data_IF_052417999593
#
_entry.id   IF_052417999593
#
_cell.length_a   1.000
_cell.length_b   1.000
_cell.length_c   1.000
_cell.angle_alpha   90.00
_cell.angle_beta   90.00
_cell.angle_gamma   90.00
#
_symmetry.space_group_name_H-M   'P 1'
#
loop_
_entity.id
_entity.type
_entity.pdbx_description
1 polymer ?
#
# COMPACT_ATOMS: atom_id res chain seq x y z
N UNK A 1 -8.49 -4.45 23.50
CA UNK A 1 -8.97 -5.45 24.47
C UNK A 1 -10.52 -5.88 23.69
N UNK A 2 -11.70 -5.56 24.08
CA UNK A 2 -12.96 -5.71 23.75
C UNK A 2 -13.35 -6.10 22.16
N UNK A 3 -12.77 -5.43 21.19
CA UNK A 3 -12.68 -5.85 20.21
C UNK A 3 -12.07 -6.83 19.59
N UNK A 4 -10.94 -7.25 19.88
CA UNK A 4 -9.94 -8.42 19.97
C UNK A 4 -11.20 -9.72 20.31
N UNK A 5 -11.90 -9.61 21.50
CA UNK A 5 -12.88 -10.84 22.03
C UNK A 5 -13.94 -11.08 20.87
N UNK A 6 -14.50 -9.86 20.90
CA UNK A 6 -15.80 -9.89 19.38
C UNK A 6 -15.22 -10.97 18.64
N UNK A 7 -14.04 -10.43 17.92
CA UNK A 7 -13.38 -11.24 16.54
C UNK A 7 -13.30 -12.64 17.10
N UNK A 8 -12.72 -12.48 18.39
CA UNK A 8 -12.30 -14.40 18.44
C UNK A 8 -13.62 -15.04 18.17
N UNK A 9 -14.63 -14.67 19.12
CA UNK A 9 -16.37 -15.14 19.43
C UNK A 9 -16.50 -14.88 18.01
N UNK A 10 -16.54 -14.53 17.37
CA UNK A 10 -17.41 -14.31 15.63
C UNK A 10 -16.93 -15.87 15.43
N UNK A 11 -15.45 -15.74 14.79
CA UNK A 11 -14.57 -16.60 14.25
C UNK A 11 -14.89 -18.07 15.07
N UNK A 12 -14.58 -18.32 16.38
CA UNK A 12 -15.27 -19.29 16.84
C UNK A 12 -16.96 -19.98 16.86
N UNK A 13 -17.91 -19.19 16.42
CA UNK A 13 -18.95 -19.09 16.39
C UNK A 13 -19.23 -19.86 14.56
N UNK A 14 -18.44 -19.55 13.59
CA UNK A 14 -18.39 -19.17 12.05
C UNK A 14 -17.86 -20.63 11.95
N UNK A 15 -16.68 -20.83 12.39
CA UNK A 15 -16.12 -22.16 12.30
C UNK A 15 -16.52 -23.73 13.35
N UNK A 16 -17.37 -23.29 14.42
CA UNK A 16 -18.60 -24.14 14.41
C UNK A 16 -20.22 -24.63 14.09
N UNK A 17 -20.47 -23.33 13.17
CA UNK A 17 -21.54 -23.36 12.18
C UNK A 17 -21.24 -24.50 10.69
N UNK A 18 -20.20 -24.48 10.40
CA UNK A 18 -19.24 -24.65 9.34
C UNK A 18 -18.68 -26.28 10.04
N UNK A 19 -18.55 -26.43 11.18
CA UNK A 19 -18.24 -27.71 11.74
C UNK A 19 -19.08 -28.98 11.98
N UNK A 20 -20.32 -28.11 12.39
CA UNK A 20 -21.67 -29.28 12.94
C UNK A 20 -22.47 -29.98 11.57
N UNK A 21 -22.55 -29.54 10.24
CA UNK A 21 -22.48 -30.16 9.45
C UNK A 21 -21.72 -31.59 9.10
N UNK A 22 -19.92 -31.45 8.84
CA UNK A 22 -19.05 -32.43 9.20
C UNK A 22 -19.04 -33.20 9.97
N UNK A 23 -19.48 -33.06 11.28
CA UNK A 23 -20.18 -34.25 12.30
C UNK A 23 -20.69 -34.61 12.47
N UNK A 24 -22.11 -34.04 11.38
CA UNK A 24 -22.87 -35.09 11.56
C UNK A 24 -23.15 -36.16 10.53
N UNK A 25 -22.71 -37.33 10.84
CA UNK A 25 -22.88 -38.40 10.32
C UNK A 25 -24.43 -38.37 9.01
N UNK A 26 -23.97 -38.35 7.59
CA UNK A 26 -25.02 -38.57 6.77
C UNK A 26 -26.12 -39.53 7.43
N UNK A 27 -27.33 -39.40 7.28
CA UNK A 27 -28.35 -40.00 7.94
C UNK A 27 -29.11 -40.82 6.56
N UNK A 28 -28.42 -40.70 5.52
CA UNK A 28 -28.81 -42.05 4.39
C UNK A 28 -27.04 -42.69 3.91
N UNK A 29 -26.85 -43.96 4.55
CA UNK A 29 -26.03 -44.19 4.29
C UNK A 29 -26.40 -45.52 3.07
N UNK A 30 -25.11 -46.01 2.05
CA UNK A 30 -25.68 -46.39 1.03
C UNK A 30 -26.18 -47.83 1.05
N UNK A 31 -26.31 -48.46 2.06
CA UNK A 31 -27.13 -49.62 3.12
C UNK A 31 -28.25 -49.58 2.38
N UNK A 32 -28.95 -48.23 3.30
CA UNK A 32 -30.05 -47.84 3.74
C UNK A 32 -30.64 -47.82 2.34
N UNK A 33 -30.40 -47.25 1.24
CA UNK A 33 -30.70 -47.17 -0.20
C UNK A 33 -30.72 -47.98 -1.14
N UNK A 34 -30.05 -48.93 -0.98
CA UNK A 34 -29.96 -50.32 -1.23
C UNK A 34 -31.18 -51.14 -0.77
N UNK A 35 -31.15 -51.16 0.47
CA UNK A 35 -32.03 -52.02 0.72
C UNK A 35 -33.28 -51.27 0.69
N UNK A 36 -33.92 -50.10 0.56
CA UNK A 36 -35.30 -49.99 -0.11
C UNK A 36 -35.55 -49.84 -1.56
N UNK A 37 -34.21 -49.92 -2.55
CA UNK A 37 -34.37 -50.44 -3.66
C UNK A 37 -34.34 -51.89 -4.02
N UNK A 38 -34.15 -52.59 -3.32
CA UNK A 38 -34.18 -54.64 -2.92
C UNK A 38 -35.84 -54.42 -2.57
N UNK A 39 -36.19 -53.71 -1.50
CA UNK A 39 -37.71 -53.71 -1.10
C UNK A 39 -38.51 -53.88 -2.40
N UNK A 40 -38.03 -52.51 -2.99
CA UNK A 40 -39.22 -52.48 -4.31
C UNK A 40 -38.97 -53.20 -5.55
N UNK A 41 -37.79 -53.45 -5.86
CA UNK A 41 -37.52 -54.85 -6.77
C UNK A 41 -38.40 -56.38 -6.39
N UNK A 42 -38.33 -56.31 -5.62
CA UNK A 42 -39.49 -57.46 -4.41
C UNK A 42 -40.57 -57.17 -4.78
N UNK A 43 -40.72 -56.16 -4.68
CA UNK A 43 -42.44 -55.92 -4.99
C UNK A 43 -42.56 -55.79 -6.41
N UNK A 44 -42.44 -55.02 -7.14
CA UNK A 44 -41.83 -55.13 -8.51
C UNK A 44 -42.30 -56.74 -9.07
N UNK A 45 -41.55 -57.56 -8.16
CA UNK A 45 -41.69 -59.47 -8.58
C UNK A 45 -43.31 -59.76 -8.99
N UNK A 46 -43.85 -59.15 -7.33
CA UNK A 46 -44.80 -59.68 -7.05
C UNK A 46 -45.66 -59.02 -8.04
N UNK A 47 -46.22 -58.27 -8.60
CA UNK A 47 -46.93 -57.13 -9.71
C UNK A 47 -46.57 -58.28 -11.01
N UNK A 48 -45.46 -58.41 -11.04
CA UNK A 48 -45.48 -59.02 -12.24
C UNK A 48 -46.28 -60.56 -12.79
N UNK A 49 -46.17 -61.20 -11.29
CA UNK A 49 -46.75 -62.22 -11.00
C UNK A 49 -48.25 -61.86 -10.96
N UNK A 50 -48.75 -61.44 -10.42
CA UNK A 50 -50.11 -60.75 -10.50
C UNK A 50 -50.98 -60.33 -11.85
N UNK A 51 -50.13 -59.44 -12.59
CA UNK A 51 -50.19 -59.08 -14.14
C UNK A 51 -50.46 -60.46 -14.81
N UNK A 52 -49.44 -61.32 -14.73
CA UNK A 52 -49.43 -62.95 -15.42
C UNK A 52 -51.16 -63.49 -14.95
N UNK A 53 -51.36 -63.98 -13.54
CA UNK A 53 -52.17 -64.45 -13.09
C UNK A 53 -53.69 -63.41 -13.73
N UNK A 54 -53.69 -62.67 -14.05
CA UNK A 54 -54.39 -61.55 -14.42
C UNK A 54 -54.71 -61.67 -15.97
N UNK A 55 -53.85 -62.30 -16.19
CA UNK A 55 -53.79 -62.51 -18.18
C UNK A 55 -53.67 -61.19 -18.70
N UNK A 56 -52.86 -60.26 -18.37
CA UNK A 56 -52.57 -59.05 -18.76
C UNK A 56 -50.85 -59.01 -19.77
N UNK A 57 -50.26 -59.73 -19.06
CA UNK A 57 -49.22 -60.42 -19.57
C UNK A 57 -49.12 -61.47 -20.45
N UNK A 58 -48.11 -61.79 -21.22
CA UNK A 58 -47.66 -62.67 -22.38
C UNK A 58 -46.84 -63.82 -20.82
N UNK A 59 -46.99 -65.37 -21.33
CA UNK A 59 -46.14 -66.18 -20.89
C UNK A 59 -44.63 -65.53 -20.89
N UNK A 60 -44.22 -65.75 -22.21
CA UNK A 60 -43.12 -65.39 -22.68
C UNK A 60 -42.32 -63.74 -22.15
N UNK A 61 -43.11 -62.81 -22.44
CA UNK A 61 -43.07 -61.69 -21.65
C UNK A 61 -42.48 -61.46 -20.38
N UNK A 62 -43.56 -62.44 -19.56
CA UNK A 62 -43.64 -62.94 -18.13
C UNK A 62 -42.14 -63.27 -18.00
N UNK A 63 -41.82 -64.41 -18.62
CA UNK A 63 -40.39 -64.57 -18.19
C UNK A 63 -39.15 -63.93 -18.38
N UNK A 64 -39.29 -63.14 -19.33
CA UNK A 64 -38.06 -62.00 -19.75
C UNK A 64 -38.22 -61.27 -18.68
N UNK A 65 -39.45 -60.92 -18.46
CA UNK A 65 -39.41 -59.43 -16.98
C UNK A 65 -38.95 -60.53 -15.61
N UNK A 66 -39.64 -61.11 -14.86
CA UNK A 66 -38.72 -62.10 -14.19
C UNK A 66 -37.30 -62.22 -14.00
N UNK A 67 -36.82 -62.87 -15.11
CA UNK A 67 -35.54 -62.97 -15.51
C UNK A 67 -34.31 -61.68 -15.08
N UNK A 68 -35.03 -60.49 -15.72
CA UNK A 68 -34.47 -59.48 -15.66
C UNK A 68 -34.61 -58.68 -14.17
N UNK A 69 -35.71 -59.23 -13.38
CA UNK A 69 -35.76 -58.99 -12.02
C UNK A 69 -34.81 -59.44 -10.89
N UNK A 70 -34.92 -60.36 -11.38
CA UNK A 70 -34.26 -62.08 -10.12
C UNK A 70 -32.59 -61.22 -10.46
N UNK A 71 -32.07 -61.05 -11.69
CA UNK A 71 -30.52 -60.57 -11.67
C UNK A 71 -30.30 -59.37 -11.26
N UNK A 72 -31.57 -58.47 -11.40
CA UNK A 72 -31.42 -57.22 -10.57
C UNK A 72 -31.65 -57.43 -8.95
N UNK A 73 -32.43 -58.35 -8.04
CA UNK A 73 -32.30 -58.63 -7.34
C UNK A 73 -30.82 -59.22 -6.99
N UNK A 74 -30.46 -60.00 -7.53
CA UNK A 74 -29.11 -60.58 -6.87
C UNK A 74 -27.91 -59.90 -7.15
N UNK A 75 -27.88 -58.87 -8.10
CA UNK A 75 -27.25 -57.89 -7.80
C UNK A 75 -26.97 -56.38 -7.16
N UNK A 76 -28.18 -56.41 -6.46
CA UNK A 76 -28.47 -55.56 -5.47
C UNK A 76 -28.47 -55.92 -4.00
N UNK A 77 -28.36 -57.72 -3.52
CA UNK A 77 -27.95 -58.04 -2.86
C UNK A 77 -26.84 -58.57 -2.93
N UNK A 78 -25.75 -58.67 -3.72
CA UNK A 78 -24.85 -58.91 -4.10
C UNK A 78 -23.68 -57.51 -3.36
N UNK A 79 -24.20 -56.63 -3.94
CA UNK A 79 -23.60 -55.55 -3.51
C UNK A 79 -23.90 -55.05 -1.97
N UNK A 80 -25.15 -55.10 -1.28
CA UNK A 80 -26.02 -55.26 0.40
C UNK A 80 -24.60 -56.13 0.60
N UNK A 81 -24.68 -57.25 0.11
CA UNK A 81 -23.19 -58.07 0.89
C UNK A 81 -22.05 -57.63 0.93
N UNK A 82 -21.44 -56.92 -0.10
CA UNK A 82 -19.90 -56.43 -0.12
C UNK A 82 -19.79 -55.26 0.52
N UNK A 83 -21.06 -54.70 0.70
CA UNK A 83 -21.28 -53.44 1.87
C UNK A 83 -20.83 -53.73 3.11
N UNK A 84 -21.49 -55.08 3.41
CA UNK A 84 -21.55 -55.34 4.85
C UNK A 84 -20.15 -56.15 5.15
N UNK A 85 -19.79 -56.77 4.34
CA UNK A 85 -18.44 -57.13 4.17
C UNK A 85 -16.90 -56.44 4.65
N UNK A 86 -17.14 -55.29 3.49
CA UNK A 86 -16.07 -54.32 3.73
C UNK A 86 -16.01 -53.07 4.94
N UNK A 87 -17.41 -53.01 5.42
CA UNK A 87 -17.68 -52.31 6.17
C UNK A 87 -17.98 -50.71 6.02
N UNK A 88 -18.97 -49.72 6.70
CA UNK A 88 -18.69 -48.45 6.07
C UNK A 88 -17.38 -47.80 5.18
N UNK A 89 -17.33 -47.32 4.39
CA UNK A 89 -15.85 -46.56 3.93
C UNK A 89 -15.25 -45.77 5.20
N UNK A 90 -13.96 -45.54 5.38
CA UNK A 90 -13.48 -45.08 6.15
C UNK A 90 -13.39 -43.53 6.20
N UNK A 91 -15.07 -43.38 7.72
CA UNK A 91 -15.03 -42.01 7.73
C UNK A 91 -13.84 -41.05 8.24
N UNK A 92 -13.20 -39.85 7.48
CA UNK A 92 -12.53 -39.31 8.02
C UNK A 92 -12.02 -39.08 9.66
N UNK A 93 -11.37 -39.94 10.43
CA UNK A 93 -11.14 -40.37 11.80
C UNK A 93 -11.53 -39.30 12.56
N UNK A 94 -11.78 -39.64 13.34
CA UNK A 94 -13.21 -38.40 14.21
C UNK A 94 -12.15 -37.26 15.56
N UNK A 95 -11.16 -37.81 15.38
CA UNK A 95 -9.97 -37.13 16.16
C UNK A 95 -9.03 -36.20 14.89
N UNK A 96 -8.95 -36.18 13.38
CA UNK A 96 -8.79 -35.34 12.61
C UNK A 96 -9.83 -34.08 12.35
N UNK A 97 -11.27 -35.06 12.33
CA UNK A 97 -12.17 -33.73 12.29
C UNK A 97 -12.08 -32.43 12.88
N UNK A 98 -11.88 -32.99 14.43
CA UNK A 98 -11.16 -31.76 15.35
C UNK A 98 -10.39 -31.36 15.64
N UNK A 99 -9.34 -32.47 15.13
CA UNK A 99 -7.68 -32.08 15.32
C UNK A 99 -7.46 -30.98 14.71
N UNK A 100 -7.08 -31.48 13.35
CA UNK A 100 -6.74 -30.39 12.59
C UNK A 100 -7.08 -28.89 12.59
N UNK A 101 -8.92 -28.42 12.78
CA UNK A 101 -8.88 -27.21 13.57
C UNK A 101 -8.93 -26.59 14.68
N UNK A 102 -8.30 -27.59 15.61
CA UNK A 102 -8.07 -27.05 17.21
C UNK A 102 -6.50 -26.59 17.10
N UNK A 103 -5.86 -27.94 15.58
CA UNK A 103 -4.08 -27.70 15.72
C UNK A 103 -4.00 -26.38 15.09
N UNK A 104 -4.98 -25.70 13.97
CA UNK A 104 -4.73 -24.63 12.73
C UNK A 104 -5.25 -23.32 14.05
N UNK A 105 -6.02 -23.45 15.03
CA UNK A 105 -6.20 -22.66 15.86
C UNK A 105 -4.90 -22.45 16.79
N UNK A 106 -5.05 -23.14 17.40
CA UNK A 106 -3.11 -23.10 18.36
C UNK A 106 -2.02 -22.62 17.83
N UNK A 107 -1.70 -23.27 16.63
CA UNK A 107 -1.27 -22.73 15.65
C UNK A 107 -1.29 -21.15 15.58
N UNK A 108 -2.05 -20.74 15.38
CA UNK A 108 -2.14 -19.00 15.18
C UNK A 108 -2.13 -18.49 16.48
N UNK A 109 -2.88 -19.28 17.52
CA UNK A 109 -2.43 -18.26 18.37
C UNK A 109 -0.79 -18.56 19.07
N UNK A 110 0.11 -19.21 19.13
CA UNK A 110 1.36 -19.71 18.99
C UNK A 110 2.24 -18.43 17.99
N UNK A 111 1.58 -19.16 16.95
CA UNK A 111 2.39 -18.02 15.62
C UNK A 111 2.47 -16.47 15.77
N UNK A 112 1.42 -15.40 16.81
CA UNK A 112 0.93 -14.46 16.89
C UNK A 112 1.61 -13.56 17.78
N UNK A 113 2.25 -14.35 18.69
CA UNK A 113 3.41 -13.82 19.46
C UNK A 113 4.55 -13.77 19.04
N UNK A 114 5.24 -14.74 17.93
CA UNK A 114 6.11 -14.85 17.35
C UNK A 114 6.36 -14.08 15.97
N UNK A 115 5.50 -13.72 15.31
CA UNK A 115 5.31 -12.96 13.77
C UNK A 115 4.90 -11.40 14.15
N UNK A 116 3.94 -11.45 15.06
CA UNK A 116 3.14 -10.59 15.34
C UNK A 116 3.60 -9.75 16.88
N UNK A 117 2.96 -8.40 17.01
CA UNK A 117 3.85 -7.92 18.15
C UNK A 117 2.32 -7.61 19.03
N UNK A 118 2.68 -8.51 20.07
CA UNK A 118 1.04 -8.73 20.84
C UNK A 118 1.04 -7.21 21.89
N UNK A 119 2.28 -6.47 22.04
CA UNK A 119 2.36 -5.45 22.51
C UNK A 119 2.14 -4.10 21.62
N UNK A 120 1.32 -4.28 20.76
CA UNK A 120 1.25 -3.05 19.60
C UNK A 120 -0.14 -2.08 20.62
N UNK A 121 1.25 -1.62 21.93
CA UNK A 121 0.12 -0.27 22.24
C UNK A 121 0.62 0.56 21.26
N UNK A 122 -0.22 1.39 21.33
CA UNK A 122 -0.15 3.04 20.55
C UNK A 122 0.39 3.99 21.91
N UNK A 123 1.31 3.64 22.09
CA UNK A 123 2.65 3.77 23.05
C UNK A 123 3.40 5.52 23.09
N UNK A 124 3.40 5.72 21.37
CA UNK A 124 3.24 6.94 21.66
C UNK A 124 2.17 8.20 22.06
N UNK A 125 1.75 7.49 22.71
CA UNK A 125 -0.04 8.51 23.27
C UNK A 125 -0.11 8.61 24.26
N UNK A 126 0.35 8.03 25.23
CA UNK A 126 -0.15 7.70 26.55
C UNK A 126 0.46 7.75 27.71
N UNK A 127 2.04 8.50 27.63
CA UNK A 127 3.17 8.15 28.76
C UNK A 127 4.20 9.73 28.21
N UNK A 128 3.58 10.81 27.38
CA UNK A 128 4.41 11.92 27.96
C UNK A 128 3.37 12.90 29.01
N UNK A 129 4.00 13.23 29.94
CA UNK A 129 3.34 14.43 30.68
C UNK A 129 3.33 15.93 30.01
N UNK A 130 3.15 15.66 28.83
CA UNK A 130 2.51 17.04 28.19
C UNK A 130 1.50 16.57 27.42
N UNK A 131 0.66 15.82 27.52
CA UNK A 131 -0.54 15.67 27.33
C UNK A 131 -1.50 17.11 27.73
N UNK A 132 -0.50 18.08 28.33
CA UNK A 132 -1.41 19.17 29.05
C UNK A 132 -1.35 20.37 27.52
N UNK A 133 0.07 20.03 27.04
CA UNK A 133 -0.04 21.03 25.39
C UNK A 133 -0.41 20.02 24.44
N UNK A 134 -1.00 19.15 24.27
CA UNK A 134 -1.42 18.46 23.08
C UNK A 134 -2.33 19.69 21.90
N UNK A 135 -1.60 20.31 21.60
CA UNK A 135 -2.75 21.05 20.71
C UNK A 135 -3.57 20.47 19.98
N UNK A 136 -4.66 20.43 20.06
CA UNK A 136 -5.99 19.91 19.77
C UNK A 136 -5.45 20.23 17.99
N UNK A 137 -6.07 19.20 17.18
CA UNK A 137 -6.46 19.57 15.65
C UNK A 137 -6.50 20.25 15.42
N UNK A 138 -7.37 21.57 15.62
CA UNK A 138 -7.58 22.71 15.54
C UNK A 138 -6.84 23.64 15.64
N UNK A 139 -5.73 23.49 17.17
CA UNK A 139 -4.73 24.48 17.54
C UNK A 139 -3.51 24.53 16.03
N UNK A 140 -3.31 23.42 15.26
CA UNK A 140 -2.99 23.02 14.39
C UNK A 140 -3.29 23.35 12.51
N UNK A 141 -4.28 23.51 12.44
CA UNK A 141 -5.40 23.87 11.52
C UNK A 141 -4.97 25.65 11.23
N UNK A 142 -4.85 25.85 12.37
CA UNK A 142 -4.97 27.64 12.44
C UNK A 142 -3.37 28.38 12.77
N UNK A 143 -2.31 27.15 12.40
CA UNK A 143 -0.80 27.89 12.43
C UNK A 143 -0.38 28.08 11.11
N UNK A 144 0.24 28.76 10.71
CA UNK A 144 0.52 28.77 9.83
C UNK A 144 2.13 27.73 9.60
N UNK A 145 2.66 27.42 8.33
CA UNK A 145 4.03 26.35 8.42
C UNK A 145 5.25 27.14 9.29
N UNK A 146 5.57 27.85 9.21
CA UNK A 146 6.49 28.87 10.34
C UNK A 146 6.54 28.23 11.73
N UNK A 147 5.18 28.98 12.27
CA UNK A 147 4.62 28.52 13.67
C UNK A 147 5.00 27.01 13.73
N UNK A 148 4.56 26.00 12.98
CA UNK A 148 4.84 24.37 13.50
C UNK A 148 6.29 24.13 13.09
N UNK A 149 7.00 24.79 12.43
CA UNK A 149 8.51 24.78 12.57
C UNK A 149 8.92 25.06 13.65
N UNK A 150 8.73 26.43 14.26
CA UNK A 150 9.20 26.69 15.59
C UNK A 150 8.54 25.70 16.91
N UNK A 151 7.67 25.39 16.69
CA UNK A 151 6.57 24.41 17.69
C UNK A 151 7.71 23.01 17.65
N UNK A 152 7.64 22.32 16.46
CA UNK A 152 9.29 21.40 16.10
C UNK A 152 9.89 21.09 16.77
N UNK A 153 10.72 22.04 16.24
CA UNK A 153 12.00 22.38 16.68
C UNK A 153 12.33 22.50 18.51
N UNK A 154 11.32 23.15 18.69
CA UNK A 154 11.34 23.42 20.34
C UNK A 154 11.00 22.81 21.17
N UNK A 155 10.24 20.93 20.57
CA UNK A 155 10.10 19.92 21.24
C UNK A 155 11.25 18.89 21.25
N UNK A 156 11.47 19.40 19.74
CA UNK A 156 12.64 18.27 19.42
C UNK A 156 14.13 18.75 20.32
N UNK A 157 14.07 19.93 20.53
CA UNK A 157 15.01 20.14 21.64
C UNK A 157 14.73 19.77 22.98
N UNK A 158 13.70 19.38 23.29
CA UNK A 158 13.52 19.12 24.68
C UNK A 158 13.24 17.54 24.81
N UNK A 159 13.15 16.93 23.65
CA UNK A 159 12.54 15.28 23.26
C UNK A 159 12.81 15.26 22.06
N UNK A 160 14.11 14.84 21.94
CA UNK A 160 14.49 14.63 20.63
C UNK A 160 14.18 13.07 20.32
N UNK A 161 12.90 13.16 18.85
CA UNK A 161 12.15 11.49 18.69
C UNK A 161 12.21 11.76 16.98
N UNK A 162 12.90 10.45 16.85
CA UNK A 162 13.12 10.12 15.08
C UNK A 162 11.62 10.64 14.08
N UNK A 163 10.33 10.35 14.59
CA UNK A 163 9.38 10.71 14.30
C UNK A 163 8.93 12.26 13.92
N UNK A 164 9.22 13.02 15.06
CA UNK A 164 9.74 14.51 14.98
C UNK A 164 10.30 14.90 14.37
N UNK A 165 11.33 14.57 13.68
CA UNK A 165 12.35 14.89 12.67
C UNK A 165 12.28 14.54 11.22
N UNK A 166 10.97 13.19 11.13
CA UNK A 166 10.51 13.56 9.36
C UNK A 166 9.74 13.86 9.24
N UNK A 167 8.71 14.59 10.45
CA UNK A 167 7.90 15.94 10.03
C UNK A 167 8.25 17.09 9.64
N UNK A 168 9.55 17.50 11.12
CA UNK A 168 10.35 18.37 11.17
C UNK A 168 11.07 18.86 9.63
N UNK A 169 11.45 17.27 8.53
CA UNK A 169 11.58 17.29 7.11
C UNK A 169 11.06 17.90 6.27
N UNK A 170 9.50 16.88 6.35
CA UNK A 170 8.33 17.25 5.66
C UNK A 170 7.53 19.10 5.26
N UNK A 171 8.03 19.68 6.38
CA UNK A 171 7.54 20.69 6.59
C UNK A 171 8.47 21.53 6.51
N UNK A 172 9.69 21.35 6.45
CA UNK A 172 10.40 22.55 6.02
C UNK A 172 10.93 22.12 4.50
N UNK A 173 10.42 20.79 3.99
CA UNK A 173 10.48 21.08 2.57
C UNK A 173 9.38 21.83 1.77
N UNK A 174 7.88 21.61 2.75
CA UNK A 174 6.94 22.34 2.17
C UNK A 174 7.44 24.06 1.56
N UNK A 175 8.17 24.90 2.81
CA UNK A 175 8.26 26.20 2.86
C UNK A 175 9.52 26.01 2.18
N UNK A 176 10.30 25.04 1.04
CA UNK A 176 11.08 25.09 0.02
C UNK A 176 12.57 25.77 1.23
N UNK A 177 13.06 25.19 2.72
CA UNK A 177 13.90 24.97 2.58
C UNK A 177 14.22 23.62 2.75
N UNK A 178 14.77 23.40 1.41
CA UNK A 178 15.80 22.18 0.98
C UNK A 178 16.68 21.86 1.95
N UNK A 179 17.45 22.19 2.25
CA UNK A 179 18.69 22.45 3.10
C UNK A 179 18.33 21.96 4.90
N UNK A 180 17.66 22.25 5.21
CA UNK A 180 17.21 22.54 6.78
C UNK A 180 16.35 21.04 6.89
N UNK A 181 15.52 20.67 5.65
CA UNK A 181 14.72 19.77 5.26
C UNK A 181 15.93 18.24 5.40
N UNK A 182 16.77 18.43 4.85
CA UNK A 182 17.60 16.98 4.26
C UNK A 182 18.18 16.32 5.85
N UNK A 183 18.55 17.68 6.07
CA UNK A 183 19.01 17.82 7.64
C UNK A 183 18.47 17.07 8.83
N UNK A 184 17.27 17.44 8.94
CA UNK A 184 16.01 16.76 9.65
C UNK A 184 16.04 15.41 8.90
N UNK A 185 15.68 15.09 8.17
CA UNK A 185 15.95 13.27 7.86
C UNK A 185 16.86 12.47 7.83
N UNK A 186 18.33 13.44 8.12
CA UNK A 186 19.53 12.54 8.44
C UNK A 186 19.15 12.39 9.79
N UNK A 187 18.80 13.19 10.29
CA UNK A 187 18.87 13.09 11.96
C UNK A 187 17.86 12.24 12.29
N UNK A 188 16.87 11.60 11.49
CA UNK A 188 16.24 10.49 11.86
C UNK A 188 16.31 9.44 11.38
N UNK A 189 17.34 9.38 10.37
CA UNK A 189 18.12 8.17 9.94
C UNK A 189 19.43 7.67 10.68
N UNK A 190 19.67 9.07 11.18
CA UNK A 190 21.13 8.47 12.27
C UNK A 190 19.99 7.65 13.86
N UNK A 191 18.65 8.42 14.60
CA UNK A 191 18.31 7.76 15.72
C UNK A 191 18.13 6.16 15.10
N UNK A 192 16.91 6.00 13.70
CA UNK A 192 16.64 4.58 13.36
C UNK A 192 17.48 3.33 13.15
N UNK A 193 18.58 3.81 13.14
CA UNK A 193 19.94 3.14 12.47
C UNK A 193 19.42 2.83 11.45
N UNK A 194 19.31 3.45 10.19
CA UNK A 194 18.99 3.50 8.77
C UNK A 194 17.68 2.34 8.42
N UNK A 195 16.88 2.80 9.38
CA UNK A 195 15.75 2.06 9.25
C UNK A 195 14.96 2.12 7.48
N UNK A 196 15.11 1.26 6.81
CA UNK A 196 14.55 1.09 5.36
C UNK A 196 13.21 2.07 4.90
N UNK A 197 12.09 2.31 6.12
CA UNK A 197 10.70 3.19 5.58
C UNK A 197 11.35 4.63 5.74
N UNK A 198 12.33 5.09 6.46
CA UNK A 198 12.85 6.37 6.48
C UNK A 198 14.07 6.82 5.85
N UNK A 199 14.81 5.70 5.21
CA UNK A 199 15.33 5.79 3.73
C UNK A 199 14.89 6.29 2.49
N UNK A 200 13.46 5.67 2.41
CA UNK A 200 12.74 5.69 1.47
C UNK A 200 12.34 7.36 1.38
N UNK A 201 11.33 7.67 2.53
CA UNK A 201 11.23 9.15 2.75
C UNK A 201 11.94 10.21 2.27
N UNK A 202 13.41 9.74 2.47
CA UNK A 202 14.38 10.66 2.66
C UNK A 202 15.06 10.78 1.18
N UNK A 203 14.92 9.95 0.74
CA UNK A 203 15.07 9.47 -0.62
C UNK A 203 14.15 10.12 -1.80
N UNK A 204 12.53 10.56 -1.45
CA UNK A 204 11.61 10.81 -1.68
C UNK A 204 12.06 12.56 -1.68
N UNK A 205 12.53 12.88 -0.21
CA UNK A 205 12.36 14.21 -0.23
C UNK A 205 13.70 14.95 -1.40
N UNK A 206 14.69 13.89 -1.52
CA UNK A 206 16.13 14.31 -2.48
C UNK A 206 15.55 14.54 -3.82
N UNK A 207 14.66 13.59 -4.27
CA UNK A 207 14.13 13.75 -5.64
C UNK A 207 13.12 14.18 -6.15
N UNK A 208 12.44 15.16 -4.63
CA UNK A 208 11.30 16.26 -5.03
C UNK A 208 12.46 17.58 -5.14
N UNK A 209 13.21 17.30 -3.78
CA UNK A 209 14.43 18.91 -4.00
C UNK A 209 14.83 18.76 -5.20
N UNK A 210 15.77 17.87 -5.97
CA UNK A 210 16.23 17.73 -6.89
C UNK A 210 15.37 18.10 -8.52
N UNK A 211 14.20 17.79 -8.66
CA UNK A 211 13.40 17.78 -9.41
C UNK A 211 12.43 19.58 -9.00
N UNK A 212 12.70 20.01 -8.51
CA UNK A 212 12.70 21.65 -8.08
C UNK A 212 13.51 22.39 -8.00
N UNK A 213 14.69 22.16 -7.77
CA UNK A 213 16.17 22.54 -8.08
C UNK A 213 16.59 22.17 -9.56
N UNK A 214 16.40 21.26 -9.99
CA UNK A 214 16.68 21.05 -11.29
C UNK A 214 15.65 20.85 -12.83
N UNK A 215 14.67 21.67 -12.19
CA UNK A 215 13.75 22.05 -13.17
C UNK A 215 13.73 21.81 -14.71
N UNK A 216 12.80 20.98 -15.10
CA UNK A 216 12.59 20.60 -16.43
C UNK A 216 12.30 21.47 -17.73
N UNK A 217 12.33 22.64 -17.39
CA UNK A 217 11.22 23.87 -17.99
C UNK A 217 11.69 25.21 -18.33
N UNK A 218 13.31 25.30 -17.67
CA UNK A 218 14.38 26.36 -18.21
C UNK A 218 14.46 25.63 -19.67
N UNK A 219 13.88 26.53 -20.82
CA UNK A 219 14.17 26.18 -21.88
C UNK A 219 15.55 26.24 -21.77
N UNK A 220 16.44 26.45 -21.65
CA UNK A 220 17.94 26.83 -21.35
C UNK A 220 18.68 25.34 -21.56
N UNK A 221 19.45 25.16 -22.25
CA UNK A 221 20.55 23.95 -22.18
C UNK A 221 20.99 24.03 -20.76
N UNK A 222 21.03 22.49 -20.64
CA UNK A 222 22.22 21.83 -19.37
C UNK A 222 23.15 21.97 -19.60
N UNK A 223 23.83 22.75 -19.28
CA UNK A 223 25.42 22.29 -19.35
C UNK A 223 25.83 20.73 -18.94
N UNK A 224 26.40 19.96 -20.12
CA UNK A 224 27.11 18.58 -19.85
C UNK A 224 28.00 19.03 -18.86
N UNK A 225 28.57 17.84 -18.15
CA UNK A 225 29.81 17.13 -17.95
C UNK A 225 30.97 17.24 -18.32
N UNK A 226 30.67 17.07 -20.14
CA UNK A 226 31.85 17.09 -20.92
C UNK A 226 32.46 19.12 -20.98
N UNK A 227 31.10 19.54 -20.68
CA UNK A 227 31.06 20.76 -21.24
C UNK A 227 31.81 21.70 -20.22
N UNK A 228 31.07 21.09 -19.00
CA UNK A 228 32.22 21.68 -17.65
C UNK A 228 33.88 21.59 -17.62
N UNK A 229 33.81 20.12 -17.79
CA UNK A 229 35.03 19.80 -18.04
C UNK A 229 36.22 20.61 -19.08
N UNK A 230 35.68 21.00 -20.28
CA UNK A 230 36.25 21.81 -21.51
C UNK A 230 35.98 23.20 -20.76
N UNK A 231 35.11 23.29 -20.08
CA UNK A 231 35.62 24.92 -19.40
C UNK A 231 36.73 25.31 -18.23
N UNK A 232 36.66 24.16 -17.54
CA UNK A 232 38.06 23.87 -16.78
C UNK A 232 39.15 24.16 -17.34
N UNK A 233 39.16 23.74 -18.27
CA UNK A 233 40.59 23.81 -19.58
C UNK A 233 40.84 25.06 -19.89
N UNK A 234 39.58 26.18 -20.27
CA UNK A 234 39.65 27.08 -20.53
C UNK A 234 40.89 27.96 -19.45
N UNK A 235 41.80 29.32 -20.37
CA UNK A 235 42.45 30.47 -18.98
C UNK A 235 40.91 31.06 -18.57
N UNK A 236 41.64 32.10 -17.28
CA UNK A 236 39.99 32.48 -16.03
C UNK A 236 39.43 33.69 -17.13
N UNK A 237 40.37 34.34 -18.01
CA UNK A 237 39.63 35.60 -18.88
C UNK A 237 38.85 34.93 -19.95
N UNK A 238 39.28 33.73 -20.71
CA UNK A 238 38.33 33.00 -21.51
C UNK A 238 37.13 32.40 -21.00
N UNK A 239 37.37 31.98 -20.04
CA UNK A 239 36.01 31.31 -19.06
C UNK A 239 35.30 32.24 -18.52
N UNK A 240 35.60 33.56 -18.02
CA UNK A 240 34.91 34.72 -17.61
C UNK A 240 33.88 34.58 -19.40
N UNK A 241 34.53 35.15 -20.23
CA UNK A 241 34.25 35.91 -21.69
C UNK A 241 33.02 34.83 -21.83
N UNK A 242 33.24 33.41 -22.01
CA UNK A 242 32.30 32.33 -22.31
C UNK A 242 31.13 32.53 -21.55
N UNK A 243 31.27 32.65 -19.93
CA UNK A 243 30.25 32.76 -19.35
C UNK A 243 29.20 33.65 -19.03
N UNK A 244 29.45 34.80 -19.98
CA UNK A 244 29.23 36.08 -19.95
C UNK A 244 28.43 35.74 -20.98
N UNK A 245 29.01 35.42 -22.29
CA UNK A 245 27.90 34.62 -23.59
C UNK A 245 27.26 34.05 -22.99
N UNK A 246 26.99 33.32 -22.25
CA UNK A 246 26.12 32.37 -22.16
C UNK A 246 24.91 32.87 -21.91
N UNK A 247 25.35 33.54 -20.76
CA UNK A 247 24.07 34.74 -19.82
C UNK A 247 23.55 35.39 -20.99
N UNK A 248 23.81 36.35 -21.21
CA UNK A 248 23.60 37.20 -22.54
C UNK A 248 22.54 36.45 -23.50
N UNK A 249 23.11 35.41 -23.78
CA UNK A 249 22.34 33.83 -24.39
C UNK A 249 20.99 33.85 -23.69
N UNK A 250 21.36 33.27 -22.86
CA UNK A 250 19.66 33.29 -22.16
C UNK A 250 19.01 34.42 -22.42
N UNK A 251 19.00 35.81 -21.62
CA UNK A 251 18.65 37.08 -21.66
C UNK A 251 18.01 37.17 -23.04
N UNK A 252 18.75 36.92 -24.29
CA UNK A 252 18.30 37.61 -25.45
C UNK A 252 16.84 36.33 -25.91
N UNK A 253 17.18 35.60 -25.53
CA UNK A 253 16.02 34.15 -25.19
C UNK A 253 15.19 34.33 -24.41
N UNK A 254 15.09 34.99 -23.25
CA UNK A 254 13.72 35.21 -22.07
C UNK A 254 13.04 36.43 -23.28
N UNK A 255 13.88 37.41 -23.38
CA UNK A 255 13.20 38.31 -24.45
C UNK A 255 12.54 38.07 -25.45
N UNK A 256 12.33 36.78 -25.78
CA UNK A 256 11.75 36.04 -27.12
C UNK A 256 11.10 34.80 -26.33
N UNK A 257 11.05 34.45 -25.70
CA UNK A 257 10.13 33.73 -24.58
C UNK A 257 10.23 34.28 -23.33
N UNK A 258 8.92 35.66 -23.15
CA UNK A 258 9.19 35.71 -21.26
C UNK A 258 8.50 35.29 -20.47
N UNK A 259 7.52 34.01 -20.77
CA UNK A 259 7.12 33.74 -19.84
C UNK A 259 7.14 32.60 -19.27
N UNK A 260 9.02 32.45 -19.35
CA UNK A 260 9.56 31.37 -18.76
C UNK A 260 9.92 31.71 -17.39
N UNK A 261 9.07 31.76 -16.19
CA UNK A 261 9.66 32.24 -14.58
C UNK A 261 11.24 31.42 -14.19
N UNK A 262 11.34 30.64 -14.24
CA UNK A 262 12.36 29.64 -13.58
C UNK A 262 13.81 30.41 -14.54
N UNK A 263 13.63 30.94 -16.25
CA UNK A 263 14.73 31.54 -16.73
C UNK A 263 15.10 32.59 -16.32
N UNK A 264 13.94 33.35 -16.35
CA UNK A 264 14.13 34.89 -15.28
C UNK A 264 15.12 34.20 -13.65
N UNK A 265 14.39 33.53 -12.98
CA UNK A 265 15.57 33.80 -11.63
C UNK A 265 16.49 32.90 -11.93
N UNK A 266 16.73 32.27 -12.68
CA UNK A 266 18.08 32.06 -13.24
C UNK A 266 19.43 33.10 -13.84
N UNK A 267 18.56 33.97 -14.78
CA UNK A 267 19.43 35.19 -15.44
C UNK A 267 19.80 35.75 -13.69
N UNK A 268 18.79 36.08 -13.32
CA UNK A 268 18.81 37.28 -12.09
C UNK A 268 19.96 36.94 -11.13
N UNK A 269 19.93 35.52 -10.41
CA UNK A 269 21.24 34.65 -10.22
C UNK A 269 22.54 35.07 -10.72
N UNK A 270 22.21 34.53 -11.96
CA UNK A 270 23.87 34.40 -12.46
C UNK A 270 24.52 35.58 -12.99
N UNK A 271 23.65 36.83 -13.29
CA UNK A 271 23.90 38.35 -13.10
C UNK A 271 24.51 38.62 -11.42
N UNK A 272 23.98 38.10 -10.83
CA UNK A 272 24.60 38.86 -9.33
C UNK A 272 25.55 38.01 -8.55
N UNK A 273 25.72 36.50 -8.85
CA UNK A 273 27.31 35.76 -8.98
C UNK A 273 28.51 36.64 -9.88
N UNK A 274 27.91 36.92 -11.23
CA UNK A 274 29.13 37.45 -11.45
C UNK A 274 29.27 39.22 -11.28
N UNK A 275 28.53 39.57 -10.16
CA UNK A 275 28.53 41.07 -10.05
C UNK A 275 27.93 42.02 -10.81
N UNK A 276 27.45 41.85 -11.89
CA UNK A 276 26.28 42.49 -13.14
C UNK A 276 25.11 42.89 -12.20
N UNK A 277 25.03 43.81 -11.01
CA UNK A 277 24.08 44.27 -10.05
C UNK A 277 22.85 44.82 -10.82
N UNK A 278 23.34 45.93 -11.79
CA UNK A 278 22.80 46.81 -12.36
C UNK A 278 21.88 46.05 -13.28
N UNK A 279 22.77 44.81 -14.28
CA UNK A 279 21.92 44.39 -15.46
C UNK A 279 20.90 43.20 -14.89
N UNK A 280 21.19 42.21 -12.95
CA UNK A 280 20.03 41.40 -12.46
C UNK A 280 18.93 42.30 -11.59
N UNK A 281 19.05 44.07 -11.25
CA UNK A 281 18.16 44.38 -10.91
C UNK A 281 16.93 44.74 -12.64
N UNK A 282 17.60 44.92 -13.71
CA UNK A 282 16.75 45.38 -14.53
C UNK A 282 15.90 44.06 -15.34
N UNK A 283 16.85 42.93 -15.26
CA UNK A 283 15.91 41.46 -14.97
C UNK A 283 14.79 41.42 -14.43
N UNK A 284 15.19 41.57 -12.62
CA UNK A 284 13.95 41.63 -12.23
C UNK A 284 13.09 42.30 -12.29
N UNK A 285 13.32 43.59 -13.08
CA UNK A 285 11.96 44.75 -13.24
C UNK A 285 11.26 44.26 -14.12
N UNK A 286 11.92 43.34 -15.23
CA UNK A 286 11.02 43.13 -16.25
C UNK A 286 10.61 41.48 -16.23
N UNK A 287 10.66 40.77 -15.47
CA UNK A 287 10.54 39.44 -14.84
C UNK A 287 8.97 40.19 -14.10
N UNK A 288 9.10 41.32 -13.14
CA UNK A 288 8.16 41.40 -12.34
C UNK A 288 7.36 42.04 -13.02
N UNK A 289 7.21 42.99 -13.98
CA UNK A 289 6.24 43.40 -14.90
C UNK A 289 5.56 42.34 -15.82
N UNK A 290 5.77 41.37 -16.27
CA UNK A 290 5.58 39.97 -16.99
C UNK A 290 5.09 39.12 -16.41
N UNK A 291 5.27 38.89 -15.37
CA UNK A 291 4.65 38.28 -14.29
C UNK A 291 3.32 39.42 -13.22
N UNK A 292 3.17 40.42 -13.79
CA UNK A 292 1.97 41.43 -12.73
C UNK A 292 0.98 40.69 -12.30
N UNK A 293 0.44 39.73 -13.30
CA UNK A 293 -0.78 38.99 -12.83
C UNK A 293 -0.70 37.63 -11.83
N UNK A 294 0.55 37.06 -11.64
CA UNK A 294 0.98 35.68 -11.08
C UNK A 294 1.45 36.22 -9.75
N UNK A 295 0.47 35.98 -8.88
CA UNK A 295 1.15 36.44 -6.89
C UNK A 295 2.18 35.42 -7.03
N UNK A 296 2.17 34.21 -7.32
CA UNK A 296 2.99 33.55 -6.74
C UNK A 296 4.21 33.50 -7.64
N UNK A 297 4.72 34.48 -8.91
CA UNK A 297 5.63 34.42 -9.53
C UNK A 297 6.28 35.71 -8.95
N UNK A 298 5.39 36.58 -8.65
CA UNK A 298 5.97 38.25 -7.32
C UNK A 298 7.08 37.56 -6.81
N UNK A 299 5.77 36.75 -5.62
CA UNK A 299 6.56 35.84 -4.57
C UNK A 299 7.64 35.36 -4.42
N UNK A 300 8.04 34.93 -5.40
CA UNK A 300 9.63 33.66 -5.71
C UNK A 300 10.54 35.10 -6.08
N UNK A 301 10.25 36.17 -7.04
CA UNK A 301 10.88 37.22 -7.46
C UNK A 301 11.15 38.01 -6.28
N UNK A 302 10.37 38.43 -5.69
CA UNK A 302 11.03 39.17 -4.48
C UNK A 302 11.65 38.60 -3.49
N UNK A 303 11.29 37.22 -2.99
CA UNK A 303 12.20 36.43 -2.04
C UNK A 303 13.71 36.39 -2.73
N UNK A 304 13.75 36.46 -4.46
CA UNK A 304 15.20 36.32 -4.39
C UNK A 304 16.11 37.75 -4.61
N UNK A 305 15.19 38.64 -4.83
CA UNK A 305 15.56 40.04 -5.05
C UNK A 305 16.53 40.28 -3.39
N UNK A 306 15.46 39.74 -2.14
CA UNK A 306 15.84 40.01 -0.99
C UNK A 306 17.18 39.55 -0.50
N UNK A 307 16.85 38.61 -1.11
CA UNK A 307 18.09 37.07 -0.75
C UNK A 307 19.63 37.48 -1.09
N UNK A 308 19.47 38.06 -2.60
CA UNK A 308 20.74 38.41 -3.14
C UNK A 308 20.99 40.36 -3.05
N UNK A 309 20.23 41.07 -2.19
CA UNK A 309 20.09 42.57 -1.79
C UNK A 309 20.44 43.29 -3.07
N UNK A 310 18.95 43.12 -3.56
CA UNK A 310 18.89 43.72 -5.43
C UNK A 310 17.46 44.74 -5.26
N UNK A 311 17.23 44.95 -3.72
CA UNK A 311 16.14 46.14 -3.55
C UNK A 311 16.68 47.53 -3.96
#
# INVERSE_FOLDING_TARGET
>A
MIPFIILIILLACTLAVVMLPLVRESSITAKDSLTRELEASQTQLSQIDEEVASGFLDDQGAKRARRAMEKRIAKLHSRLTALETAGDEPTLAGWIKIGVPVFLIGCGVVLYPLIGSPSYEREAEAQLPMAQNAMTSETLQNMTLPEIEDMLVQRLTAAPDPRGFILLGRVRLEMNQFEGSLLAYEEALRMTENDPRVMEEYQQAQAIIDRLTSAPDSSAPDISDDQMAAMNQLSQEDQQAQINAMVEGLAARLDADPSDLNGWLRLIRARAVLGQTEEAQQALSTAENQFADDENALSALSALASDLSLE
#
